data_IF_437978104077
#
_entry.id   IF_437978104077
#
_cell.length_a   1.000
_cell.length_b   1.000
_cell.length_c   1.000
_cell.angle_alpha   90.00
_cell.angle_beta   90.00
_cell.angle_gamma   90.00
#
_symmetry.space_group_name_H-M   'P 1'
#
loop_
_entity.id
_entity.type
_entity.pdbx_description
1 polymer ?
#
# COMPACT_ATOMS: atom_id res chain seq x y z
N UNK A 1 17.72 -1.01 23.27
CA UNK A 1 17.28 -1.18 24.32
C UNK A 1 16.64 -2.46 23.60
N UNK A 2 17.33 -3.70 23.63
CA UNK A 2 17.13 -5.07 23.41
C UNK A 2 15.13 -5.19 23.88
N UNK A 3 14.07 -5.47 22.94
CA UNK A 3 12.80 -5.69 23.08
C UNK A 3 13.08 -7.34 23.86
N UNK A 4 12.67 -7.95 24.68
CA UNK A 4 12.86 -9.09 25.01
C UNK A 4 12.25 -10.24 23.91
N UNK A 5 13.24 -11.19 24.09
CA UNK A 5 12.96 -12.14 23.00
C UNK A 5 12.16 -13.01 23.19
N UNK A 6 11.63 -13.55 22.17
CA UNK A 6 10.80 -14.95 21.81
C UNK A 6 10.35 -14.60 20.91
N UNK A 7 10.74 -15.60 19.77
CA UNK A 7 10.12 -15.59 18.43
C UNK A 7 10.95 -14.47 17.19
N UNK A 8 12.03 -14.39 17.46
CA UNK A 8 12.77 -13.77 16.17
C UNK A 8 12.40 -14.39 14.86
N UNK A 9 11.67 -14.76 14.65
CA UNK A 9 11.35 -15.44 12.98
C UNK A 9 10.80 -14.38 11.92
N UNK A 10 12.20 -13.89 11.27
CA UNK A 10 12.29 -13.16 10.08
C UNK A 10 11.33 -11.66 9.84
N UNK A 11 11.85 -11.00 11.00
CA UNK A 11 11.25 -9.74 10.21
C UNK A 11 12.42 -8.86 9.17
N UNK A 12 12.34 -8.71 8.01
CA UNK A 12 13.32 -7.81 7.10
C UNK A 12 12.87 -6.74 6.74
N UNK A 13 13.89 -6.15 7.23
CA UNK A 13 13.87 -4.24 6.76
C UNK A 13 14.79 -4.12 5.76
N UNK A 14 14.23 -3.09 4.99
CA UNK A 14 14.94 -2.47 4.06
C UNK A 14 15.79 -1.22 4.61
N UNK A 15 16.58 -0.69 3.75
CA UNK A 15 17.36 0.55 3.93
C UNK A 15 16.63 1.64 3.68
N UNK A 16 17.11 2.48 4.77
CA UNK A 16 16.54 4.35 5.03
C UNK A 16 15.40 4.44 5.61
N UNK A 17 14.60 2.98 6.49
CA UNK A 17 13.44 3.86 6.75
C UNK A 17 13.52 4.49 8.67
N UNK A 18 12.39 5.05 8.59
CA UNK A 18 12.39 6.27 9.30
C UNK A 18 10.63 5.69 10.44
N UNK A 19 11.39 5.31 11.40
CA UNK A 19 10.27 4.46 12.58
C UNK A 19 9.98 5.03 13.56
N UNK A 20 9.35 6.02 14.41
CA UNK A 20 9.11 7.07 14.60
C UNK A 20 8.39 5.92 16.34
N UNK A 21 8.28 7.25 16.71
CA UNK A 21 8.21 7.11 18.43
C UNK A 21 6.85 6.05 18.83
N UNK A 22 6.89 4.88 19.70
CA UNK A 22 5.90 4.29 19.86
C UNK A 22 5.30 3.10 18.46
N UNK A 23 5.94 3.27 17.42
CA UNK A 23 5.96 2.44 16.98
C UNK A 23 5.81 0.81 16.69
N UNK A 24 5.12 0.16 16.35
CA UNK A 24 5.32 -1.39 16.71
C UNK A 24 5.32 -2.38 15.79
N UNK A 25 6.32 -2.95 15.05
CA UNK A 25 6.23 -4.08 14.10
C UNK A 25 6.49 -5.56 14.91
N UNK A 26 5.15 -6.46 14.81
CA UNK A 26 5.15 -7.79 14.71
C UNK A 26 5.71 -8.46 14.27
N UNK A 27 5.86 -9.82 14.72
CA UNK A 27 6.67 -10.97 14.14
C UNK A 27 6.39 -10.88 12.57
N UNK A 28 7.11 -11.73 11.83
CA UNK A 28 7.36 -11.88 10.29
C UNK A 28 6.99 -10.97 9.11
N UNK A 29 7.21 -9.48 9.58
CA UNK A 29 6.75 -8.31 8.97
C UNK A 29 7.79 -8.38 7.81
N UNK A 30 7.61 -8.38 6.79
CA UNK A 30 8.32 -7.79 5.35
C UNK A 30 8.32 -5.84 5.20
N UNK A 31 9.67 -5.11 5.33
CA UNK A 31 9.27 -4.05 5.05
C UNK A 31 10.29 -3.46 3.95
N UNK A 32 10.24 -2.85 3.26
CA UNK A 32 10.87 -2.28 2.26
C UNK A 32 11.66 -1.24 2.62
N UNK A 33 12.21 -0.31 1.22
CA UNK A 33 13.33 0.62 1.38
C UNK A 33 12.67 1.73 1.64
N UNK A 34 12.78 2.60 2.43
CA UNK A 34 12.50 3.96 2.18
C UNK A 34 10.79 4.46 2.94
N UNK A 35 10.72 3.62 3.97
CA UNK A 35 9.37 3.22 4.60
C UNK A 35 9.18 4.23 5.59
N UNK A 36 8.17 5.07 5.81
CA UNK A 36 8.03 6.14 7.33
C UNK A 36 6.64 5.08 7.59
N UNK A 37 7.07 5.21 9.00
CA UNK A 37 6.32 4.38 10.18
C UNK A 37 5.81 5.82 11.08
N UNK A 38 5.21 6.60 11.04
CA UNK A 38 4.52 7.15 11.88
C UNK A 38 4.42 7.42 13.14
N UNK A 39 4.57 7.91 14.36
CA UNK A 39 4.43 7.88 15.62
C UNK A 39 2.91 7.28 15.87
N UNK A 40 3.11 6.11 17.28
CA UNK A 40 1.86 5.07 17.18
C UNK A 40 1.19 4.33 16.34
N UNK A 41 2.15 3.63 15.51
CA UNK A 41 1.70 2.81 14.24
C UNK A 41 1.63 1.37 14.68
N UNK A 42 0.87 0.52 15.17
CA UNK A 42 1.43 -1.14 15.37
C UNK A 42 0.92 -1.73 14.05
N UNK A 43 1.99 -2.55 13.55
CA UNK A 43 1.82 -3.77 12.98
C UNK A 43 1.38 -4.91 13.22
N UNK A 44 0.21 -4.96 12.73
CA UNK A 44 0.09 -6.99 12.91
C UNK A 44 1.58 -7.92 12.16
N UNK A 45 1.17 -9.04 12.59
CA UNK A 45 2.13 -9.98 11.99
C UNK A 45 2.10 -10.19 10.36
N UNK A 46 3.51 -11.14 10.02
CA UNK A 46 2.94 -10.69 8.02
C UNK A 46 2.41 -9.82 7.74
N UNK A 47 2.85 -8.27 7.88
CA UNK A 47 2.56 -7.44 6.90
C UNK A 47 3.38 -7.34 6.01
N UNK A 48 3.10 -7.02 5.19
CA UNK A 48 4.14 -6.90 4.39
C UNK A 48 3.90 -5.18 3.46
N UNK A 49 4.97 -4.35 3.93
CA UNK A 49 5.51 -3.01 3.46
C UNK A 49 6.55 -2.76 2.50
N UNK A 50 6.17 -2.68 0.83
CA UNK A 50 6.76 -2.35 -0.26
C UNK A 50 7.52 -0.58 -0.05
N UNK A 51 8.46 -0.65 -0.85
CA UNK A 51 9.28 0.51 -1.13
C UNK A 51 8.40 2.03 -0.75
N UNK A 52 9.08 2.93 0.12
CA UNK A 52 8.35 4.40 -0.01
C UNK A 52 7.23 4.31 0.35
N UNK A 53 6.88 3.59 1.34
CA UNK A 53 5.67 3.72 1.61
C UNK A 53 5.06 4.84 2.64
N UNK A 54 4.22 5.52 3.09
CA UNK A 54 3.66 6.50 3.93
C UNK A 54 3.48 6.11 4.39
N UNK A 55 3.40 5.81 6.12
CA UNK A 55 1.74 5.12 7.09
C UNK A 55 1.76 6.84 8.38
N UNK A 56 0.60 7.39 7.93
CA UNK A 56 0.33 8.38 9.37
C UNK A 56 0.21 8.07 10.53
N UNK A 57 0.81 8.86 11.34
CA UNK A 57 0.54 8.58 13.00
C UNK A 57 -1.19 8.33 13.22
N UNK A 58 -1.05 7.41 14.52
CA UNK A 58 -2.46 6.85 14.96
C UNK A 58 -3.10 5.44 13.91
N UNK A 59 -2.25 5.45 12.78
CA UNK A 59 -2.64 4.02 12.13
C UNK A 59 -2.49 2.89 12.89
N UNK A 60 -3.25 2.03 12.48
CA UNK A 60 -2.80 0.63 12.66
C UNK A 60 -2.98 -0.34 11.02
N UNK A 61 -2.25 -1.32 11.14
CA UNK A 61 -2.36 -2.31 10.03
C UNK A 61 -2.62 -3.70 10.73
N UNK A 62 -3.82 -4.17 10.03
CA UNK A 62 -4.30 -5.72 10.38
C UNK A 62 -2.98 -6.48 9.70
N UNK A 63 -3.06 -7.67 10.29
CA UNK A 63 -2.28 -8.86 10.36
C UNK A 63 -2.30 -9.59 8.94
N UNK A 64 -1.42 -9.45 8.02
CA UNK A 64 -1.22 -10.19 6.95
C UNK A 64 -1.52 -9.55 6.26
N UNK A 65 -1.58 -8.36 5.97
CA UNK A 65 -2.20 -7.00 5.04
C UNK A 65 -0.86 -6.89 4.31
N UNK A 66 -0.98 -6.16 2.92
CA UNK A 66 -0.16 -5.81 1.80
C UNK A 66 -0.14 -4.46 1.87
N UNK A 67 0.90 -3.44 1.29
CA UNK A 67 0.46 -2.30 1.14
C UNK A 67 1.73 -1.68 0.51
N UNK A 68 1.03 -1.63 -1.36
CA UNK A 68 1.63 -1.14 -2.19
C UNK A 68 3.23 -0.41 -2.22
N UNK A 69 3.74 -0.22 -2.98
CA UNK A 69 5.17 0.77 -3.34
C UNK A 69 4.27 2.20 -3.81
N UNK A 70 4.92 3.29 -2.65
CA UNK A 70 4.67 4.39 -2.68
C UNK A 70 3.35 4.47 -2.48
N UNK A 71 2.43 4.04 -1.74
CA UNK A 71 1.09 4.12 -1.08
C UNK A 71 1.22 5.09 0.04
N UNK A 72 0.44 6.05 0.16
CA UNK A 72 0.01 6.92 1.31
C UNK A 72 -1.27 5.97 2.14
N UNK A 73 -1.08 6.24 3.75
CA UNK A 73 -1.95 5.73 4.79
C UNK A 73 -2.35 7.03 5.42
N UNK A 74 -3.28 7.65 5.31
CA UNK A 74 -3.44 9.24 6.15
C UNK A 74 -3.65 8.37 7.65
N UNK A 75 -3.06 9.56 8.38
CA UNK A 75 -3.16 9.36 9.82
C UNK A 75 -5.04 8.79 10.09
N UNK A 76 -4.77 8.29 11.47
CA UNK A 76 -5.98 7.63 11.97
C UNK A 76 -6.57 6.67 11.64
N UNK A 77 -6.14 5.73 10.19
CA UNK A 77 -6.21 4.82 9.22
C UNK A 77 -6.50 3.26 9.34
N UNK A 78 -7.17 2.86 10.16
CA UNK A 78 -7.27 1.19 9.96
C UNK A 78 -7.19 0.57 9.12
N UNK A 79 -6.04 0.15 8.51
CA UNK A 79 -5.63 -0.54 7.51
C UNK A 79 -6.42 -2.30 7.33
N UNK A 80 -7.13 -2.17 6.60
CA UNK A 80 -7.85 -3.84 7.07
C UNK A 80 -7.79 -4.60 6.04
N UNK A 81 -7.98 -3.77 4.82
CA UNK A 81 -7.69 -4.54 3.25
C UNK A 81 -6.61 -4.03 2.85
N UNK A 82 -6.07 -4.82 1.81
CA UNK A 82 -4.40 -4.84 1.19
C UNK A 82 -4.76 -3.07 0.15
N UNK A 83 -3.47 -2.68 0.24
CA UNK A 83 -3.50 -0.66 -0.44
C UNK A 83 -2.83 -1.27 -1.86
N UNK A 84 -3.09 -0.71 -2.47
CA UNK A 84 -2.84 -1.10 -4.28
C UNK A 84 -1.50 -0.18 -4.22
N UNK A 85 -0.82 -0.23 -4.93
CA UNK A 85 0.49 0.59 -4.76
C UNK A 85 0.42 1.94 -6.05
N UNK A 86 0.80 2.96 -5.37
CA UNK A 86 0.15 4.50 -5.15
C UNK A 86 -0.74 4.91 -4.58
N UNK A 87 -1.53 4.02 -3.50
CA UNK A 87 -3.02 4.53 -3.70
C UNK A 87 -2.34 5.26 -2.13
N UNK A 88 -3.91 6.08 -1.94
CA UNK A 88 -4.30 6.97 -0.88
C UNK A 88 -5.38 6.46 -0.18
N UNK A 89 -5.17 5.59 0.92
CA UNK A 89 -5.69 5.08 1.93
C UNK A 89 -5.95 5.60 3.14
N UNK A 90 -7.05 5.73 3.80
CA UNK A 90 -7.85 6.84 4.38
C UNK A 90 -8.96 5.97 5.22
N UNK A 91 -9.09 6.32 6.51
CA UNK A 91 -10.22 5.87 6.87
C UNK A 91 -10.36 4.79 8.16
N UNK A 92 -11.22 4.51 9.10
CA UNK A 92 -11.16 4.01 10.34
C UNK A 92 -11.29 2.23 9.79
N UNK A 93 -12.24 2.45 8.60
CA UNK A 93 -11.58 0.92 7.74
C UNK A 93 -11.81 1.01 6.09
N UNK A 94 -10.20 1.11 5.93
CA UNK A 94 -9.90 1.84 5.00
C UNK A 94 -10.60 2.33 3.62
N UNK A 95 -10.58 2.82 2.93
CA UNK A 95 -11.19 2.90 1.61
C UNK A 95 -9.74 3.43 1.07
N UNK A 96 -9.95 3.72 -0.33
CA UNK A 96 -9.13 4.51 -1.27
C UNK A 96 -9.87 5.57 -1.30
N UNK A 97 -9.26 7.09 -1.27
CA UNK A 97 -9.43 8.71 -1.12
C UNK A 97 -8.94 8.37 -2.99
N UNK A 98 -8.30 7.77 -3.52
CA UNK A 98 -7.34 8.26 -4.67
C UNK A 98 -6.39 7.54 -4.78
N UNK A 99 -5.14 7.97 -5.35
CA UNK A 99 -3.51 7.63 -5.76
C UNK A 99 -3.02 9.31 -4.84
N UNK A 100 -1.78 8.77 -4.58
CA UNK A 100 -0.86 9.49 -4.13
C UNK A 100 0.30 10.61 -5.01
N UNK A 101 -0.97 11.47 -5.98
CA UNK A 101 -0.01 12.28 -6.82
C UNK A 101 0.51 12.81 -6.25
N UNK A 102 0.54 13.48 -4.90
CA UNK A 102 2.51 13.91 -4.98
C UNK A 102 3.69 13.21 -4.43
N UNK A 103 3.33 12.14 -3.84
CA UNK A 103 4.48 11.13 -3.95
C UNK A 103 4.79 10.75 -5.49
N UNK A 104 4.27 10.69 -5.94
CA UNK A 104 4.38 10.16 -7.80
C UNK A 104 5.36 11.91 -8.23
N UNK A 105 4.69 12.80 -8.18
CA UNK A 105 4.95 13.95 -8.74
C UNK A 105 7.04 14.36 -8.29
N UNK A 106 6.49 13.85 -6.70
CA UNK A 106 8.21 13.99 -5.93
C UNK A 106 9.13 12.85 -6.39
N UNK A 107 8.50 11.96 -7.10
CA UNK A 107 9.67 11.10 -7.86
C UNK A 107 9.12 11.24 -9.20
N UNK A 108 9.22 12.32 -9.61
CA UNK A 108 9.65 12.55 -10.62
C UNK A 108 9.06 11.70 -12.17
N UNK A 109 8.12 11.38 -11.71
CA UNK A 109 7.32 10.13 -12.66
C UNK A 109 6.33 11.39 -13.74
N UNK A 110 6.67 10.89 -15.11
CA UNK A 110 6.14 11.65 -16.10
C UNK A 110 4.57 11.89 -15.98
N UNK A 111 4.36 12.80 -16.29
CA UNK A 111 2.99 13.55 -16.19
C UNK A 111 2.18 12.37 -17.30
N UNK A 112 2.17 12.12 -18.33
CA UNK A 112 1.39 11.12 -18.99
C UNK A 112 1.49 10.02 -18.65
N UNK A 113 2.45 9.50 -17.88
CA UNK A 113 2.24 8.12 -16.99
C UNK A 113 1.46 8.28 -15.64
N UNK A 114 1.41 9.61 -14.84
CA UNK A 114 0.66 9.83 -13.93
C UNK A 114 -0.93 9.62 -14.25
N UNK A 115 -1.05 10.59 -15.56
CA UNK A 115 -2.02 10.57 -16.13
C UNK A 115 -3.22 9.62 -16.41
N UNK A 116 -2.15 8.43 -17.24
CA UNK A 116 -2.49 6.98 -17.68
C UNK A 116 -3.37 6.34 -16.92
N UNK A 117 -2.44 6.35 -15.28
CA UNK A 117 -2.44 5.89 -14.08
C UNK A 117 -3.92 5.95 -13.00
N UNK A 118 -3.69 7.41 -13.48
CA UNK A 118 -5.45 8.00 -13.24
C UNK A 118 -6.92 7.19 -14.03
N UNK A 119 -6.63 7.63 -14.94
CA UNK A 119 -7.42 6.93 -16.12
C UNK A 119 -7.53 5.34 -15.57
N UNK A 120 -6.56 4.23 -15.80
CA UNK A 120 -6.47 3.04 -15.03
C UNK A 120 -6.69 2.86 -13.93
N UNK A 121 -6.87 3.69 -12.83
CA UNK A 121 -7.42 3.64 -11.35
C UNK A 121 -8.98 3.83 -11.86
N UNK A 122 -9.43 4.69 -12.41
CA UNK A 122 -11.07 4.89 -12.52
C UNK A 122 -11.68 3.61 -13.35
N UNK A 123 -11.19 3.01 -14.24
CA UNK A 123 -11.77 1.52 -14.92
C UNK A 123 -11.20 0.16 -13.83
N UNK A 124 -10.38 0.26 -13.48
CA UNK A 124 -10.04 -0.71 -12.35
C UNK A 124 -11.01 -0.92 -11.34
N UNK A 125 -11.66 0.10 -10.65
CA UNK A 125 -13.05 0.42 -9.88
C UNK A 125 -14.11 0.53 -10.27
N UNK A 126 -14.25 0.71 -12.04
CA UNK A 126 -15.58 1.27 -12.51
C UNK A 126 -16.60 0.26 -11.80
N UNK A 127 -16.36 -0.86 -10.95
CA UNK A 127 -17.71 -1.82 -10.82
C UNK A 127 -16.86 -2.40 -9.90
N UNK A 128 -17.80 -3.11 -8.79
CA UNK A 128 -17.67 -4.04 -7.58
C UNK A 128 -16.82 -5.36 -8.26
N UNK A 129 -16.94 -5.90 -9.67
CA UNK A 129 -16.30 -6.89 -10.10
C UNK A 129 -15.12 -6.68 -10.75
N UNK A 130 -13.57 -6.94 -9.72
CA UNK A 130 -12.22 -6.09 -9.78
C UNK A 130 -11.68 -6.67 -10.66
N UNK A 131 -12.04 -8.82 -10.86
CA UNK A 131 -11.46 -9.56 -12.14
C UNK A 131 -11.93 -9.14 -13.67
N UNK A 132 -13.36 -8.55 -13.67
CA UNK A 132 -13.85 -8.31 -14.88
C UNK A 132 -12.98 -7.07 -15.33
N UNK A 133 -13.06 -6.22 -14.96
CA UNK A 133 -12.47 -4.53 -14.39
C UNK A 133 -11.44 -4.92 -15.36
N UNK A 134 -10.65 -5.68 -14.47
CA UNK A 134 -8.51 -5.74 -15.06
C UNK A 134 -8.62 -6.70 -15.81
N UNK A 135 -9.73 -7.66 -16.80
CA UNK A 135 -9.85 -8.18 -17.83
C UNK A 135 -10.08 -7.30 -18.88
N UNK A 136 -10.48 -6.81 -19.07
CA UNK A 136 -11.39 -5.84 -19.83
C UNK A 136 -9.77 -4.55 -20.23
N UNK A 137 -9.35 -4.14 -18.91
CA UNK A 137 -8.51 -3.00 -19.56
C UNK A 137 -6.93 -3.84 -19.91
N UNK A 138 -6.67 -5.20 -19.24
CA UNK A 138 -5.36 -5.97 -19.85
C UNK A 138 -4.71 -5.29 -20.76
N UNK A 139 -5.20 -4.97 -21.82
CA UNK A 139 -4.89 -4.55 -23.36
C UNK A 139 -4.17 -2.95 -23.32
N UNK A 140 -5.40 -1.80 -22.53
CA UNK A 140 -4.94 -0.78 -23.11
C UNK A 140 -4.21 -0.01 -22.67
N UNK A 141 -3.20 -0.49 -21.35
CA UNK A 141 -2.35 0.07 -20.92
C UNK A 141 -0.88 -0.72 -20.77
N UNK A 142 -0.91 -1.10 -21.62
CA UNK A 142 0.25 -1.80 -21.74
C UNK A 142 1.95 -1.22 -21.47
N UNK A 143 2.02 -0.52 -22.20
CA UNK A 143 3.05 0.68 -21.93
C UNK A 143 3.50 1.65 -20.67
N UNK A 144 2.32 1.59 -19.66
CA UNK A 144 2.63 2.41 -18.93
C UNK A 144 2.95 1.27 -17.22
N UNK A 145 4.17 1.14 -17.19
CA UNK A 145 4.55 0.45 -15.97
C UNK A 145 3.89 0.78 -14.69
N UNK A 146 3.40 1.78 -14.32
CA UNK A 146 2.46 2.07 -13.29
C UNK A 146 1.40 1.67 -12.78
N UNK A 147 0.72 1.26 -14.56
CA UNK A 147 -0.50 0.31 -14.36
C UNK A 147 -0.40 -1.12 -13.75
N UNK A 148 1.10 -1.57 -14.86
CA UNK A 148 1.08 -2.95 -14.86
C UNK A 148 1.40 -3.01 -13.36
N UNK A 149 2.43 -2.70 -12.88
CA UNK A 149 2.78 -2.84 -11.05
C UNK A 149 1.56 -2.90 -10.14
N UNK A 150 0.28 -1.57 -10.35
CA UNK A 150 -0.98 -1.60 -9.83
C UNK A 150 -1.60 -3.30 -10.33
N UNK A 151 -1.43 -4.00 -11.49
CA UNK A 151 -2.32 -5.08 -11.67
C UNK A 151 -1.66 -6.19 -11.26
N UNK A 152 -0.31 -6.40 -11.54
CA UNK A 152 0.56 -7.38 -10.64
C UNK A 152 0.18 -7.75 -9.36
N UNK A 153 0.02 -6.59 -8.72
CA UNK A 153 -0.39 -6.69 -7.18
C UNK A 153 -1.90 -7.13 -6.65
N UNK A 154 -2.47 -6.68 -7.35
CA UNK A 154 -4.21 -7.16 -7.60
C UNK A 154 -3.93 -8.47 -7.87
N UNK A 155 -3.51 -9.27 -9.06
CA UNK A 155 -3.26 -10.49 -9.35
C UNK A 155 -2.38 -11.19 -8.38
N UNK A 156 -1.30 -10.83 -7.65
CA UNK A 156 -0.33 -11.90 -6.95
C UNK A 156 -1.13 -12.66 -5.73
N UNK A 157 -2.16 -11.83 -5.26
CA UNK A 157 -2.44 -12.98 -3.98
C UNK A 157 -4.36 -12.32 -3.41
N UNK A 158 -5.08 -13.40 -4.32
CA UNK A 158 -6.53 -13.32 -3.94
C UNK A 158 -7.35 -13.70 -2.84
N UNK A 159 -6.63 -13.60 -1.76
CA UNK A 159 -6.70 -14.35 -0.55
C UNK A 159 -7.67 -13.60 0.41
N UNK A 160 -7.00 -11.85 -0.18
CA UNK A 160 -7.20 -10.74 0.83
C UNK A 160 -7.80 -9.71 0.02
N UNK A 161 -9.26 -8.85 0.32
CA UNK A 161 -9.88 -7.92 0.05
C UNK A 161 -9.00 -6.68 -0.32
N UNK A 162 -8.92 -6.06 -1.76
CA UNK A 162 -8.29 -5.21 -1.80
C UNK A 162 -9.34 -3.77 -1.49
N UNK A 163 -8.56 -2.76 -1.22
CA UNK A 163 -9.37 -1.62 -0.59
C UNK A 163 -9.30 -1.19 -1.62
N UNK A 164 -10.68 -0.35 -1.95
CA UNK A 164 -11.46 0.15 -3.03
C UNK A 164 -11.78 1.65 -2.77
N UNK A 165 -12.35 2.60 -3.37
CA UNK A 165 -12.97 3.45 -3.22
C UNK A 165 -14.44 3.50 -2.71
N UNK A 166 -14.67 4.54 -2.23
CA UNK A 166 -15.90 4.71 -1.54
C UNK A 166 -17.22 4.57 -2.26
N UNK A 167 -18.17 3.67 -2.62
CA UNK A 167 -19.29 3.48 -3.44
C UNK A 167 -20.26 4.62 -3.34
#
# INVERSE_FOLDING_TARGET
RRSSAASDVYKRQGDNCLFMISSHIAHDCIIGNNVIIANNVPLGGHVTIEDSVVIGGNSAVQQFTRIGRLAMIGGMTGVLKDVIPFGLSIGNRNYLQGLNLIGLRRQKYDNQKIMGLDKAFKDIFASKNLHENLSKINGEYKDNELVGEVIKFIEKDKKRPICSPLS
#
